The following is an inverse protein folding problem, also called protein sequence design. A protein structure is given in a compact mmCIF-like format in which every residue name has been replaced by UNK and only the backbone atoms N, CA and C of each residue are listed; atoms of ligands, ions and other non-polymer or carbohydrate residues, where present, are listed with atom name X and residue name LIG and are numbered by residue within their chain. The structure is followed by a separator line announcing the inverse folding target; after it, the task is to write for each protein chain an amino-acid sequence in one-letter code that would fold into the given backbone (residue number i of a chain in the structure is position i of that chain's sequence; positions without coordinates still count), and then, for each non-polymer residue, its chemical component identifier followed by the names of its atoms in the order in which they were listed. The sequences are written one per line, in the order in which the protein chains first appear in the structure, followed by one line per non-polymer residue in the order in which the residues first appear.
data_IF_117837472331
#
_entry.id   IF_117837472331
#
_cell.length_a   1.000
_cell.length_b   1.000
_cell.length_c   1.000
_cell.angle_alpha   90.00
_cell.angle_beta   90.00
_cell.angle_gamma   90.00
#
_symmetry.space_group_name_H-M   'P 1'
#
loop_
_entity.id
_entity.type
_entity.pdbx_description
1 polymer ?
#
# COMPACT_ATOMS: atom_id res chain seq x y z
N UNK A 1 10.88 -1.81 2.81
CA UNK A 1 11.12 -3.42 2.14
C UNK A 1 9.80 -4.39 1.86
N UNK A 2 8.76 -4.23 1.14
CA UNK A 2 8.02 -5.22 1.44
C UNK A 2 8.44 -6.48 0.45
N UNK A 3 8.48 -7.75 1.53
CA UNK A 3 8.92 -8.96 1.09
C UNK A 3 7.82 -9.54 -0.19
N UNK A 4 8.11 -9.49 -1.16
CA UNK A 4 7.39 -10.36 -2.40
C UNK A 4 6.26 -12.07 -1.79
N UNK A 5 5.98 -12.21 -0.60
CA UNK A 5 5.44 -13.24 -0.48
C UNK A 5 4.40 -12.79 0.31
N UNK A 6 3.17 -13.62 -0.03
CA UNK A 6 1.99 -13.39 1.01
C UNK A 6 1.97 -14.21 1.86
N UNK A 7 1.97 -13.71 3.20
CA UNK A 7 1.94 -14.53 4.35
C UNK A 7 0.20 -15.34 4.50
N UNK A 8 0.18 -16.10 4.06
CA UNK A 8 -0.99 -17.23 4.58
C UNK A 8 -0.86 -17.68 5.93
N UNK A 9 -2.29 -17.89 6.63
CA UNK A 9 -2.90 -18.77 7.89
C UNK A 9 -2.17 -19.79 7.63
N UNK A 10 -1.62 -20.77 8.41
CA UNK A 10 -1.44 -21.96 8.87
C UNK A 10 -2.95 -23.04 8.64
N UNK A 11 -3.71 -22.35 9.20
CA UNK A 11 -5.31 -22.79 9.56
C UNK A 11 -6.24 -22.33 8.56
N UNK A 12 -5.86 -22.16 7.36
CA UNK A 12 -6.99 -20.87 6.40
C UNK A 12 -7.54 -22.01 6.02
N UNK A 13 -7.44 -22.77 5.38
CA UNK A 13 -8.43 -24.64 4.79
C UNK A 13 -9.62 -24.69 5.98
N UNK A 14 -8.98 -24.09 7.79
CA UNK A 14 -9.93 -24.96 8.55
C UNK A 14 -10.60 -23.09 9.09
N UNK A 15 -10.81 -22.03 8.54
CA UNK A 15 -11.76 -21.10 8.74
C UNK A 15 -13.10 -21.55 7.72
N UNK A 16 -14.32 -21.16 8.76
CA UNK A 16 -15.99 -21.90 8.52
C UNK A 16 -16.02 -20.69 6.83
N UNK A 17 -15.66 -19.73 6.82
CA UNK A 17 -15.76 -19.40 5.63
C UNK A 17 -14.95 -19.40 4.44
N UNK A 18 -13.59 -20.00 4.69
CA UNK A 18 -13.29 -20.73 3.57
C UNK A 18 -13.70 -22.33 3.49
N UNK A 19 -13.90 -22.90 4.23
CA UNK A 19 -14.66 -24.26 4.09
C UNK A 19 -15.72 -24.60 3.12
N UNK A 20 -16.17 -23.14 3.44
CA UNK A 20 -17.82 -22.88 2.35
C UNK A 20 -17.27 -22.59 1.10
N UNK A 21 -16.45 -21.85 0.63
CA UNK A 21 -16.03 -21.67 -0.43
C UNK A 21 -15.29 -22.88 -1.12
N UNK A 22 -14.30 -23.83 0.09
CA UNK A 22 -13.76 -24.72 -0.58
C UNK A 22 -14.68 -25.82 -1.23
N UNK A 23 -15.53 -25.97 -0.56
CA UNK A 23 -16.64 -27.00 -0.68
C UNK A 23 -17.29 -26.91 -1.97
N UNK A 24 -17.40 -25.13 -2.43
CA UNK A 24 -18.05 -24.98 -4.01
C UNK A 24 -17.45 -24.66 -4.95
N UNK A 25 -16.17 -24.43 -4.64
CA UNK A 25 -15.24 -23.92 -6.05
C UNK A 25 -13.81 -24.81 -5.96
N UNK A 26 -13.76 -25.57 -4.62
CA UNK A 26 -12.19 -26.22 -4.69
C UNK A 26 -11.47 -26.09 -4.43
N UNK A 27 -10.21 -26.07 -5.01
CA UNK A 27 -8.37 -25.48 -5.59
C UNK A 27 -8.91 -24.27 -6.20
N UNK A 28 -9.87 -24.10 -7.23
CA UNK A 28 -9.70 -23.20 -8.01
C UNK A 28 -10.21 -21.83 -7.52
N UNK A 29 -11.49 -22.12 -6.71
CA UNK A 29 -11.65 -21.23 -5.67
C UNK A 29 -10.48 -20.37 -4.67
N UNK A 30 -9.96 -21.58 -3.69
CA UNK A 30 -8.80 -21.00 -3.10
C UNK A 30 -7.70 -20.44 -3.74
N UNK A 31 -7.36 -20.80 -5.39
CA UNK A 31 -6.54 -20.17 -5.74
C UNK A 31 -7.01 -18.74 -6.78
N UNK A 32 -8.05 -18.59 -6.78
CA UNK A 32 -8.69 -17.36 -6.88
C UNK A 32 -8.81 -16.51 -5.85
N UNK A 33 -8.76 -16.93 -4.59
CA UNK A 33 -8.88 -16.29 -3.20
C UNK A 33 -7.84 -15.43 -3.24
N UNK A 34 -6.68 -16.61 -2.79
CA UNK A 34 -5.14 -15.79 -2.96
C UNK A 34 -4.64 -15.14 -3.75
N UNK A 35 -5.31 -15.16 -5.50
CA UNK A 35 -4.73 -14.11 -6.31
C UNK A 35 -5.38 -12.53 -5.84
N UNK A 36 -6.71 -12.93 -5.65
CA UNK A 36 -6.97 -11.59 -5.50
C UNK A 36 -6.37 -10.72 -3.98
N UNK A 37 -6.37 -11.64 -2.89
CA UNK A 37 -5.31 -11.42 -1.69
C UNK A 37 -4.09 -10.91 -1.82
N UNK A 38 -3.40 -10.97 -2.99
CA UNK A 38 -1.73 -10.59 -3.99
C UNK A 38 -2.27 -9.53 -4.35
N UNK A 39 -3.35 -9.32 -4.70
CA UNK A 39 -3.54 -8.04 -5.29
C UNK A 39 -3.87 -6.92 -4.19
N UNK A 40 -4.84 -7.05 -3.80
CA UNK A 40 -4.98 -6.41 -2.39
C UNK A 40 -3.95 -6.31 -1.23
N UNK A 41 -2.63 -6.85 -1.42
CA UNK A 41 -1.74 -6.47 -0.82
C UNK A 41 -1.08 -5.26 -1.12
N UNK A 42 -1.18 -5.38 -2.28
CA UNK A 42 -0.45 -4.12 -3.57
C UNK A 42 -1.21 -2.81 -3.27
N UNK A 43 -2.51 -3.07 -3.23
CA UNK A 43 -3.46 -1.58 -2.93
C UNK A 43 -3.15 -0.78 -1.36
N UNK A 44 -3.58 0.16 -1.65
CA UNK A 44 -3.67 1.01 -0.42
C UNK A 44 -4.22 0.53 0.74
N UNK A 45 -3.91 0.54 1.90
CA UNK A 45 -4.71 0.13 3.17
C UNK A 45 -5.48 -0.82 2.91
N UNK A 46 -5.05 -2.19 1.95
CA UNK A 46 -5.82 -3.55 1.29
C UNK A 46 -6.88 -2.86 0.66
N UNK A 47 -7.12 -2.24 0.06
CA UNK A 47 -8.72 -1.50 -0.57
C UNK A 47 -8.11 -1.82 -2.17
N UNK A 48 -8.99 -2.43 -2.87
CA UNK A 48 -8.66 -2.60 -4.20
C UNK A 48 -9.93 -1.73 -4.98
N UNK A 49 -10.22 -1.89 -6.21
CA UNK A 49 -11.02 -1.32 -6.99
C UNK A 49 -12.27 -2.21 -7.54
N UNK A 50 -13.69 -2.04 -6.87
CA UNK A 50 -14.65 -3.40 -7.54
C UNK A 50 -15.43 -2.80 -8.46
N UNK A 51 -14.27 -2.33 -9.69
CA UNK A 51 -15.41 -1.92 -10.95
C UNK A 51 -14.90 -3.06 -12.26
N UNK A 52 -15.95 -2.73 -13.41
CA UNK A 52 -15.64 -3.65 -14.14
C UNK A 52 -14.51 -4.51 -15.26
N UNK A 53 -13.49 -3.32 -15.21
CA UNK A 53 -12.25 -3.17 -15.69
C UNK A 53 -11.27 -4.13 -14.58
N UNK A 54 -11.38 -3.90 -13.10
CA UNK A 54 -10.47 -4.29 -12.19
C UNK A 54 -11.12 -5.88 -11.72
N UNK A 55 -12.39 -6.24 -12.04
CA UNK A 55 -12.78 -7.79 -12.00
C UNK A 55 -12.08 -8.07 -13.29
N UNK A 56 -11.84 -8.00 -14.49
CA UNK A 56 -11.74 -8.56 -16.08
C UNK A 56 -10.14 -8.90 -15.54
N UNK A 57 -9.65 -7.82 -14.94
CA UNK A 57 -8.11 -8.30 -15.07
C UNK A 57 -7.70 -9.34 -13.82
N UNK A 58 -8.59 -8.96 -12.39
CA UNK A 58 -8.57 -10.22 -11.84
C UNK A 58 -8.61 -11.66 -12.37
N UNK A 59 -9.85 -11.75 -13.38
CA UNK A 59 -10.29 -12.67 -14.23
C UNK A 59 -9.38 -13.38 -15.30
N UNK A 60 -8.46 -12.87 -15.81
CA UNK A 60 -7.67 -12.98 -16.83
C UNK A 60 -6.50 -13.72 -15.86
N UNK A 61 -5.83 -13.25 -14.79
CA UNK A 61 -4.95 -13.48 -13.95
C UNK A 61 -5.21 -14.75 -13.38
N UNK A 62 -6.57 -15.08 -13.24
CA UNK A 62 -7.17 -16.11 -12.23
C UNK A 62 -7.32 -16.94 -13.29
N UNK A 63 -7.88 -17.00 -14.84
CA UNK A 63 -7.87 -17.70 -15.73
C UNK A 63 -9.37 -18.37 -15.29
N UNK A 64 -10.09 -16.97 -14.89
CA UNK A 64 -11.71 -17.57 -14.51
C UNK A 64 -12.54 -16.63 -15.38
N UNK A 65 -14.07 -16.54 -15.61
CA UNK A 65 -14.37 -15.60 -15.82
C UNK A 65 -14.63 -14.47 -15.00
N UNK A 66 -15.24 -13.25 -15.43
CA UNK A 66 -15.33 -11.95 -14.62
C UNK A 66 -16.61 -12.66 -13.38
N UNK A 67 -17.92 -13.17 -14.23
CA UNK A 67 -18.77 -13.91 -13.35
C UNK A 67 -18.17 -14.42 -12.03
N UNK A 68 -17.36 -15.13 -12.32
CA UNK A 68 -16.60 -15.68 -10.76
C UNK A 68 -16.24 -15.67 -9.94
N UNK A 69 -14.85 -14.47 -10.59
CA UNK A 69 -14.23 -13.13 -9.41
C UNK A 69 -15.54 -12.45 -8.77
N UNK A 70 -16.74 -12.22 -9.17
CA UNK A 70 -17.62 -11.10 -8.55
C UNK A 70 -18.42 -12.31 -7.51
N UNK A 71 -18.93 -13.68 -8.05
CA UNK A 71 -19.44 -14.60 -7.26
C UNK A 71 -18.35 -14.55 -5.86
N UNK A 72 -17.15 -15.08 -6.06
CA UNK A 72 -16.25 -15.50 -5.18
C UNK A 72 -16.36 -14.34 -3.75
N UNK A 73 -15.81 -12.95 -4.48
CA UNK A 73 -16.22 -11.67 -3.86
C UNK A 73 -17.27 -11.05 -2.98
N UNK A 74 -18.47 -11.95 -3.78
CA UNK A 74 -19.85 -11.76 -2.91
C UNK A 74 -20.68 -12.42 -2.10
N UNK A 75 -20.48 -13.91 -2.35
CA UNK A 75 -21.34 -14.63 -1.93
C UNK A 75 -20.63 -15.65 -0.50
N UNK A 76 -19.27 -15.82 -0.02
CA UNK A 76 -18.55 -16.92 1.07
C UNK A 76 -18.14 -15.70 2.40
N UNK A 77 -18.68 -14.49 2.18
CA UNK A 77 -18.65 -13.20 3.53
C UNK A 77 -17.27 -13.18 4.00
N UNK A 78 -16.19 -13.57 2.75
CA UNK A 78 -14.69 -13.48 2.57
C UNK A 78 -13.58 -11.94 2.18
N UNK A 79 -15.06 -11.23 1.93
CA UNK A 79 -15.05 -9.94 1.41
C UNK A 79 -16.15 -9.04 1.68
N UNK A 80 -15.50 -7.36 2.02
CA UNK A 80 -16.34 -6.39 1.95
C UNK A 80 -16.39 -5.80 0.78
N UNK A 81 -17.95 -5.60 0.43
CA UNK A 81 -17.85 -4.48 -0.60
C UNK A 81 -17.99 -2.94 -0.34
N UNK A 82 -17.79 -1.86 -0.54
CA UNK A 82 -18.20 -0.56 -0.27
C UNK A 82 -18.74 0.28 -1.68
N UNK A 83 -19.64 -0.67 -1.86
CA UNK A 83 -20.52 0.17 -3.51
C UNK A 83 -20.52 1.83 -3.55
N UNK A 84 -20.52 2.33 -2.49
CA UNK A 84 -20.65 3.88 -3.01
C UNK A 84 -19.19 4.19 -3.30
N UNK A 85 -17.96 3.85 -3.06
CA UNK A 85 -16.86 4.01 -3.13
C UNK A 85 -16.24 3.51 -4.51
N UNK A 86 -16.65 2.28 -4.47
CA UNK A 86 -16.55 1.40 -6.03
C UNK A 86 -15.59 0.29 -5.39
N UNK A 87 -15.00 0.17 -4.37
CA UNK A 87 -14.26 -0.37 -3.71
C UNK A 87 -14.24 -1.82 -2.65
N UNK A 88 -13.08 -3.01 -2.61
CA UNK A 88 -13.54 -4.12 -2.06
C UNK A 88 -12.18 -4.16 -0.86
N UNK A 89 -12.41 -5.47 -0.24
CA UNK A 89 -11.26 -5.29 0.91
C UNK A 89 -11.38 -7.05 1.88
N UNK A 90 -10.50 -7.90 1.50
CA UNK A 90 -10.87 -9.22 2.48
C UNK A 90 -10.95 -9.12 3.79
N UNK A 91 -11.41 -9.35 5.01
CA UNK A 91 -11.39 -9.80 6.18
C UNK A 91 -9.77 -9.81 6.58
N UNK A 92 -9.35 -10.61 5.82
CA UNK A 92 -7.70 -11.12 5.91
C UNK A 92 -6.74 -9.69 5.82
N UNK A 93 -7.45 -9.11 5.07
CA UNK A 93 -6.46 -7.72 4.39
C UNK A 93 -6.28 -6.66 5.85
N UNK A 94 -7.90 -6.40 5.77
CA UNK A 94 -8.20 -5.86 7.25
C UNK A 94 -7.04 -5.95 8.20
N UNK A 95 -7.39 -7.36 9.09
CA UNK A 95 -6.42 -7.56 9.72
C UNK A 95 -5.16 -7.61 9.89
N UNK A 96 -4.50 -7.79 8.38
CA UNK A 96 -3.30 -7.15 8.68
C UNK A 96 -2.97 -6.05 8.92
N UNK A 97 -3.18 -5.15 7.87
CA UNK A 97 -3.36 -3.70 7.92
C UNK A 97 -3.53 -3.21 9.61
N UNK A 98 -4.66 -3.27 10.12
CA UNK A 98 -4.88 -3.42 11.04
C UNK A 98 -3.91 -3.52 12.46
N UNK A 99 -3.32 -4.67 12.08
CA UNK A 99 -2.17 -5.14 12.89
C UNK A 99 -0.95 -3.89 13.06
N UNK A 100 -0.59 -3.88 11.66
CA UNK A 100 0.52 -2.52 11.71
C UNK A 100 0.74 -1.12 12.57
N UNK A 101 -0.86 -0.94 12.08
CA UNK A 101 -1.45 0.16 12.39
C UNK A 101 -1.12 0.39 14.33
N UNK A 102 -1.46 -0.88 15.09
CA UNK A 102 -1.04 -1.16 16.36
C UNK A 102 0.34 -1.48 16.96
N UNK A 103 1.16 -2.04 16.19
CA UNK A 103 2.99 -2.33 16.47
C UNK A 103 3.19 -1.09 15.98
N UNK A 104 2.96 -0.15 15.16
CA UNK A 104 3.66 1.12 14.82
C UNK A 104 3.00 2.28 16.25
N UNK A 105 1.84 2.16 16.75
CA UNK A 105 1.83 2.59 17.75
C UNK A 105 2.63 2.13 18.79
N UNK A 106 3.12 0.97 19.42
CA UNK A 106 3.77 0.39 20.45
C UNK A 106 5.11 0.35 20.05
N UNK A 107 5.54 0.66 18.77
CA UNK A 107 6.70 1.50 18.94
C UNK A 107 7.09 2.32 19.28
N UNK A 108 6.51 3.38 19.50
CA UNK A 108 5.85 4.21 19.99
C UNK A 108 5.37 4.53 21.33
N UNK A 109 5.38 3.75 21.91
CA UNK A 109 5.58 3.81 23.14
C UNK A 109 7.03 3.46 24.12
N UNK A 110 6.99 5.50 24.51
CA UNK A 110 7.17 6.38 24.83
C UNK A 110 7.91 5.07 25.89
N UNK A 111 9.44 4.70 26.59
CA UNK A 111 9.38 4.75 28.56
C UNK A 111 9.15 6.34 28.87
N UNK A 112 8.24 6.52 30.01
CA UNK A 112 8.60 7.82 30.80
C UNK A 112 9.67 8.29 31.39
N UNK A 113 10.88 8.32 30.45
CA UNK A 113 12.24 9.01 30.71
C UNK A 113 11.97 10.99 31.10
N UNK A 114 11.77 11.19 31.96
CA UNK A 114 11.91 12.48 32.27
C UNK A 114 12.83 13.20 31.76
N UNK A 115 12.45 13.52 30.74
CA UNK A 115 14.34 14.10 30.11
C UNK A 115 14.05 15.84 31.08
N UNK A 116 15.32 15.68 32.34
CA UNK A 116 16.19 17.33 32.21
C UNK A 116 16.51 17.56 30.97
N UNK A 117 16.13 18.48 30.26
CA UNK A 117 16.81 19.40 29.11
C UNK A 117 18.28 19.47 29.78
N UNK A 118 18.86 18.43 28.73
CA UNK A 118 20.31 19.36 28.37
C UNK A 118 20.52 19.99 27.34
N UNK A 119 20.15 20.82 27.69
CA UNK A 119 19.73 21.99 26.53
C UNK A 119 20.54 23.84 27.18
N UNK A 120 21.15 22.86 28.10
CA UNK A 120 21.82 24.42 29.38
C UNK A 120 23.37 23.92 28.81
N UNK A 121 24.33 23.16 28.47
CA UNK A 121 25.26 22.90 28.23
C UNK A 121 25.80 23.11 27.36
N UNK A 122 25.96 23.20 26.02
CA UNK A 122 26.37 23.74 24.56
C UNK A 122 25.99 25.15 24.31
N UNK A 123 25.80 26.08 25.42
CA UNK A 123 25.39 27.66 24.92
C UNK A 123 26.73 28.36 25.94
N UNK A 124 27.94 27.65 26.62
CA UNK A 124 29.19 28.23 27.36
C UNK A 124 30.22 27.45 26.51
N UNK A 125 30.33 28.15 24.96
CA UNK A 125 31.98 28.04 24.77
C UNK A 125 31.77 28.84 23.22
N UNK A 126 30.50 28.54 22.42
CA UNK A 126 30.64 29.27 21.42
C UNK A 126 31.01 31.09 20.94
N UNK A 127 30.48 31.34 22.39
CA UNK A 127 30.72 33.09 22.54
C UNK A 127 32.55 33.46 23.65
N UNK A 128 33.29 32.96 23.00
CA UNK A 128 34.28 33.36 23.66
C UNK A 128 35.42 33.30 22.34
N UNK A 129 34.86 33.31 21.09
CA UNK A 129 36.57 33.02 20.09
C UNK A 129 36.10 33.93 19.04
N UNK A 130 35.21 35.33 18.92
CA UNK A 130 34.65 36.10 17.82
C UNK A 130 34.75 37.59 18.23
N UNK A 131 35.83 37.68 19.21
CA UNK A 131 36.40 39.01 19.38
C UNK A 131 38.01 39.28 18.48
N UNK A 132 37.81 38.51 17.86
CA UNK A 132 38.95 39.36 16.55
C UNK A 132 38.28 38.40 15.44
N UNK A 133 38.02 39.29 14.86
CA UNK A 133 38.22 39.98 14.00
C UNK A 133 37.62 41.21 12.81
N UNK A 134 37.72 42.79 13.34
CA UNK A 134 37.10 43.54 12.27
C UNK A 134 37.55 43.41 10.96
N UNK A 135 37.41 44.80 9.56
CA UNK A 135 38.57 44.58 8.57
C UNK A 135 37.39 43.24 7.47
N UNK A 136 36.83 43.68 6.20
CA UNK A 136 36.38 44.71 5.64
C UNK A 136 35.22 44.63 4.61
N UNK A 137 34.80 45.65 4.58
CA UNK A 137 33.75 45.73 3.28
C UNK A 137 34.13 45.29 1.76
N UNK A 138 33.14 45.03 1.11
CA UNK A 138 32.78 45.41 -0.22
C UNK A 138 31.65 45.03 -0.63
N UNK A 139 30.80 45.35 -1.38
CA UNK A 139 29.67 45.11 -2.50
C UNK A 139 30.20 44.61 -3.35
N UNK A 140 29.44 44.14 -3.96
CA UNK A 140 28.71 44.41 -5.77
C UNK A 140 27.74 43.15 -5.77
N UNK A 141 26.71 43.94 -6.71
CA UNK A 141 25.20 43.61 -7.43
C UNK A 141 24.85 42.54 -8.25
N UNK A 142 23.66 42.48 -8.34
CA UNK A 142 22.89 41.96 -9.25
C UNK A 142 22.70 40.29 -10.14
N UNK A 143 22.02 40.24 -10.81
CA UNK A 143 21.13 39.57 -11.99
C UNK A 143 20.69 38.20 -12.23
N UNK A 144 19.22 38.15 -12.91
CA UNK A 144 18.81 37.34 -13.38
C UNK A 144 17.98 36.00 -13.02
N UNK A 145 17.26 35.45 -13.36
CA UNK A 145 16.29 34.22 -14.16
C UNK A 145 16.82 34.38 -15.55
N UNK A 146 16.53 33.23 -16.65
CA UNK A 146 15.52 32.17 -17.01
C UNK A 146 15.98 30.86 -17.13
N UNK A 147 15.01 29.63 -17.91
CA UNK A 147 13.59 29.15 -17.54
C UNK A 147 13.52 27.84 -18.35
N UNK A 148 12.16 27.76 -18.62
CA UNK A 148 11.16 26.81 -19.61
C UNK A 148 11.04 25.22 -19.41
N UNK A 149 10.01 24.29 -19.86
CA UNK A 149 10.21 23.24 -20.71
C UNK A 149 10.40 22.09 -20.13
N UNK A 150 9.45 20.75 -19.97
CA UNK A 150 8.03 21.22 -20.71
C UNK A 150 8.13 19.60 -21.68
N UNK A 151 7.16 18.77 -21.26
CA UNK A 151 6.87 17.54 -22.22
C UNK A 151 5.78 16.70 -21.26
N UNK A 152 4.61 16.25 -22.05
CA UNK A 152 3.70 14.73 -21.78
C UNK A 152 3.87 14.05 -22.84
N UNK A 153 3.84 12.31 -22.32
CA UNK A 153 4.03 11.68 -22.66
C UNK A 153 2.71 10.92 -22.63
N UNK A 154 1.80 10.28 -23.65
CA UNK A 154 0.57 9.86 -23.84
C UNK A 154 0.98 7.85 -23.93
N UNK A 155 0.41 7.04 -23.19
CA UNK A 155 0.52 5.48 -23.67
C UNK A 155 -1.15 5.01 -24.34
N UNK A 156 -0.67 4.42 -25.49
CA UNK A 156 -1.80 3.78 -25.88
C UNK A 156 -1.54 2.36 -25.97
N UNK A 157 -2.95 2.47 -24.95
CA UNK A 157 -3.40 0.17 -24.73
C UNK A 157 -4.12 0.27 -25.39
N UNK A 158 -3.92 -0.65 -26.78
CA UNK A 158 -4.97 -1.64 -27.55
C UNK A 158 -4.27 -3.04 -27.42
N UNK A 159 -5.49 -3.84 -27.29
CA UNK A 159 -5.50 -5.08 -27.88
C UNK A 159 -4.76 -6.34 -27.12
N UNK A 160 -5.77 -7.25 -26.74
CA UNK A 160 -5.64 -8.47 -25.77
C UNK A 160 -6.26 -9.83 -26.34
N UNK A 161 -7.03 -9.69 -27.48
CA UNK A 161 -8.08 -10.60 -28.33
C UNK A 161 -7.70 -11.48 -28.75
N UNK A 162 -6.13 -12.01 -28.74
CA UNK A 162 -5.63 -13.15 -29.38
C UNK A 162 -5.29 -13.89 -28.82
N UNK A 163 -5.21 -14.56 -27.56
CA UNK A 163 -4.88 -15.71 -26.59
C UNK A 163 -5.57 -17.20 -26.04
N UNK A 164 -6.94 -17.28 -26.85
CA UNK A 164 -7.53 -18.07 -26.74
C UNK A 164 -8.31 -18.80 -27.84
N UNK A 165 -7.56 -19.34 -28.41
CA UNK A 165 -7.48 -20.24 -29.77
C UNK A 165 -6.35 -21.01 -29.93
N UNK A 166 -6.46 -22.04 -29.06
CA UNK A 166 -5.58 -23.58 -29.33
C UNK A 166 -6.23 -24.88 -28.64
#
# INVERSE_FOLDING_TARGET
MNSGYLKLQRNLLSQPDIIDMYAAEGATGLGLYVSINLYLSHCEGGWGAYTGTQMSVLAVEGHRHRSDVKRLITSYGLFVVDDEKKRFTSHWMQQQFGKVASKMRQSCGTPARTYHSHAEEIEIKIKKENKEKQSACVCVDDTQQPDEGGAREQTDYRNYDNYLKR
#
